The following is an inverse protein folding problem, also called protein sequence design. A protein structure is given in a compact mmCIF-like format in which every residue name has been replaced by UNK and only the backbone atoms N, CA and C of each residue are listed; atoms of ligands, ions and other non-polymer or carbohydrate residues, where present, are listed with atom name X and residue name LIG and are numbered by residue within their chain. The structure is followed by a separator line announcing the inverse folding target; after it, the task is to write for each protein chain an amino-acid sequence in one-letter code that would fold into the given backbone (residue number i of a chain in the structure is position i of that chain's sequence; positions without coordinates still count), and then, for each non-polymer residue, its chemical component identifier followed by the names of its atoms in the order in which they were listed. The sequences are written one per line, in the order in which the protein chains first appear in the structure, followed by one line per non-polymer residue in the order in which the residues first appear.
data_IF_330659088401
#
_entry.id   IF_330659088401
#
_cell.length_a   1.000
_cell.length_b   1.000
_cell.length_c   1.000
_cell.angle_alpha   90.00
_cell.angle_beta   90.00
_cell.angle_gamma   90.00
#
_symmetry.space_group_name_H-M   'P 1'
#
loop_
_entity.id
_entity.type
_entity.pdbx_description
1 polymer ?
#
# COMPACT_ATOMS: atom_id res chain seq x y z
N UNK A 1 5.90 76.43 12.59
CA UNK A 1 6.50 75.55 10.93
C UNK A 1 6.40 73.92 11.48
N UNK A 2 7.09 73.58 12.75
CA UNK A 2 7.80 72.29 12.84
C UNK A 2 6.12 71.02 13.18
N UNK A 3 5.13 71.56 13.89
CA UNK A 3 3.92 71.18 13.89
C UNK A 3 3.00 70.34 12.97
N UNK A 4 3.07 71.10 11.89
CA UNK A 4 2.60 70.16 10.56
C UNK A 4 3.72 69.43 10.08
N UNK A 5 4.69 69.46 10.43
CA UNK A 5 5.82 68.04 9.52
C UNK A 5 5.82 67.38 10.09
N UNK A 6 5.76 67.61 11.34
CA UNK A 6 5.64 66.83 12.74
C UNK A 6 4.51 65.59 12.16
N UNK A 7 3.02 66.07 11.81
CA UNK A 7 1.95 65.37 11.73
C UNK A 7 1.83 64.36 10.22
N UNK A 8 2.44 65.02 9.24
CA UNK A 8 2.69 64.51 8.10
C UNK A 8 3.70 63.51 8.12
N UNK A 9 4.71 63.42 8.75
CA UNK A 9 5.44 62.37 8.99
C UNK A 9 4.77 61.37 9.92
N UNK A 10 4.18 61.57 10.35
CA UNK A 10 3.45 60.65 11.93
C UNK A 10 2.30 59.89 10.72
N UNK A 11 1.19 60.18 9.90
CA UNK A 11 0.22 60.26 8.90
C UNK A 11 0.78 59.40 8.07
N UNK A 12 2.15 59.81 7.39
CA UNK A 12 2.54 58.96 6.42
C UNK A 12 3.66 57.50 6.85
N UNK A 13 4.21 56.98 7.98
CA UNK A 13 4.09 56.09 8.65
C UNK A 13 3.53 55.17 9.09
N UNK A 14 2.03 55.94 9.46
CA UNK A 14 0.73 55.38 9.78
C UNK A 14 0.23 54.63 8.25
N UNK A 15 0.46 55.34 7.53
CA UNK A 15 -0.68 54.86 6.13
C UNK A 15 1.09 53.46 5.30
N UNK A 16 1.85 53.68 5.68
CA UNK A 16 3.16 52.79 5.21
C UNK A 16 2.91 51.61 6.16
N UNK A 17 2.22 51.36 7.70
CA UNK A 17 1.95 50.83 8.27
C UNK A 17 0.76 49.88 7.92
N UNK A 18 -0.35 50.87 7.87
CA UNK A 18 -1.48 49.95 7.06
C UNK A 18 -1.22 49.56 5.71
N UNK A 19 -0.64 50.23 5.00
CA UNK A 19 -0.05 49.24 3.84
C UNK A 19 0.61 48.08 3.71
N UNK A 20 1.63 47.57 4.70
CA UNK A 20 2.20 46.18 5.28
C UNK A 20 1.12 45.06 5.53
N UNK A 21 0.06 45.90 6.50
CA UNK A 21 -0.63 45.16 6.87
C UNK A 21 -1.47 44.91 5.82
N UNK A 22 -2.23 45.16 5.17
CA UNK A 22 -2.71 44.98 4.30
C UNK A 22 -2.43 44.04 2.95
N UNK A 23 -0.95 44.21 2.60
CA UNK A 23 0.09 43.36 2.32
C UNK A 23 0.23 41.25 2.66
N UNK A 24 0.20 42.27 3.90
CA UNK A 24 0.61 41.05 4.71
C UNK A 24 -0.53 39.89 5.16
N UNK A 25 -1.96 40.37 5.25
CA UNK A 25 -3.43 40.01 4.71
C UNK A 25 -3.87 39.66 3.68
N UNK A 26 -3.36 40.32 2.66
CA UNK A 26 -3.42 39.75 0.89
C UNK A 26 -2.68 38.48 0.75
N UNK A 27 -1.68 38.44 0.95
CA UNK A 27 -0.39 37.51 1.56
C UNK A 27 -0.89 36.23 1.64
N UNK A 28 -1.49 36.39 3.19
CA UNK A 28 -1.96 34.80 3.80
C UNK A 28 -3.13 34.83 3.18
N UNK A 29 -4.13 35.35 2.70
CA UNK A 29 -5.07 35.35 1.87
C UNK A 29 -4.77 33.96 0.46
N UNK A 30 -3.99 34.40 -0.46
CA UNK A 30 -3.54 34.07 -1.20
C UNK A 30 -2.69 32.66 -1.05
N UNK A 31 -2.14 32.52 0.24
CA UNK A 31 -1.54 31.26 0.58
C UNK A 31 -2.55 30.14 0.94
N UNK A 32 -3.61 30.66 1.60
CA UNK A 32 -4.88 30.20 1.90
C UNK A 32 -5.28 29.53 0.86
N UNK A 33 -5.71 30.14 0.09
CA UNK A 33 -6.27 30.25 -1.47
C UNK A 33 -5.35 29.09 -2.27
N UNK A 34 -3.76 29.22 -2.63
CA UNK A 34 -2.89 28.36 -3.08
C UNK A 34 -3.61 26.49 -2.52
N UNK A 35 -2.96 26.81 -1.01
CA UNK A 35 -3.21 25.49 -0.10
C UNK A 35 -4.66 24.56 0.00
N UNK A 36 -5.92 25.94 -0.17
CA UNK A 36 -6.92 24.62 -0.46
C UNK A 36 -7.59 24.82 -1.99
N UNK A 37 -6.66 25.75 -2.70
CA UNK A 37 -6.87 24.80 -4.66
C UNK A 37 -5.55 23.63 -4.64
N UNK A 38 -4.82 23.52 -3.92
CA UNK A 38 -4.26 22.40 -3.96
C UNK A 38 -4.77 21.57 -3.10
N UNK A 39 -5.47 21.46 -2.10
CA UNK A 39 -6.37 20.53 -1.48
C UNK A 39 -7.42 20.27 -2.61
N UNK A 40 -7.94 20.81 -2.79
CA UNK A 40 -9.55 20.84 -3.90
C UNK A 40 -8.87 20.15 -5.05
N UNK A 41 -8.26 20.47 -5.53
CA UNK A 41 -7.95 20.05 -7.05
C UNK A 41 -6.99 19.25 -6.92
N UNK A 42 -5.92 18.97 -6.36
CA UNK A 42 -4.52 17.98 -6.18
C UNK A 42 -4.55 17.12 -4.86
N UNK A 43 -5.52 16.66 -4.15
CA UNK A 43 -6.12 15.98 -3.08
C UNK A 43 -5.00 15.48 -2.27
N UNK A 44 -3.82 16.71 -2.02
CA UNK A 44 -2.49 16.89 -1.18
C UNK A 44 -3.29 16.47 0.28
N UNK A 45 -2.11 15.49 0.89
CA UNK A 45 -2.86 14.99 1.97
C UNK A 45 -3.09 15.94 2.89
N UNK A 46 -3.72 15.90 4.32
CA UNK A 46 -3.75 16.83 5.46
C UNK A 46 -2.31 16.98 5.61
N UNK A 47 -1.49 16.12 6.37
CA UNK A 47 -0.42 16.10 6.87
C UNK A 47 0.51 16.78 6.66
N UNK A 48 0.42 16.63 4.80
CA UNK A 48 1.76 17.47 3.98
C UNK A 48 1.14 19.00 4.12
N UNK A 49 0.37 19.56 4.11
CA UNK A 49 -0.33 20.58 4.29
C UNK A 49 0.03 20.87 5.27
N UNK A 50 0.10 20.22 6.52
CA UNK A 50 0.33 20.89 8.00
C UNK A 50 1.71 21.10 7.56
N UNK A 51 2.67 20.10 7.26
CA UNK A 51 3.92 20.01 6.98
C UNK A 51 4.46 21.17 6.89
N UNK A 52 3.76 21.70 5.27
CA UNK A 52 4.53 22.64 4.09
C UNK A 52 3.65 24.21 4.94
N UNK A 53 2.40 24.34 6.03
CA UNK A 53 1.90 25.23 6.50
C UNK A 53 3.29 25.75 7.66
N UNK A 54 3.52 24.49 8.29
CA UNK A 54 4.40 24.58 9.30
C UNK A 54 6.04 25.01 8.92
N UNK A 55 6.28 24.86 7.86
CA UNK A 55 7.46 25.05 7.08
C UNK A 55 7.47 26.47 6.78
N UNK A 56 6.51 27.25 5.53
CA UNK A 56 5.77 28.43 5.78
C UNK A 56 6.13 29.57 6.64
N UNK A 57 5.18 28.94 7.75
CA UNK A 57 5.58 29.67 9.07
C UNK A 57 6.84 30.05 10.09
N UNK A 58 7.90 28.85 9.92
CA UNK A 58 8.99 28.76 10.11
C UNK A 58 10.02 29.67 9.19
N UNK A 59 9.65 29.58 8.14
CA UNK A 59 10.62 30.46 6.92
C UNK A 59 10.39 32.12 7.48
N UNK A 60 8.54 32.11 7.60
CA UNK A 60 8.49 33.74 7.71
C UNK A 60 9.02 34.14 8.65
N UNK A 61 8.50 33.31 10.33
CA UNK A 61 9.35 33.88 11.11
C UNK A 61 11.06 33.74 11.57
N UNK A 62 11.82 33.09 10.62
CA UNK A 62 13.41 33.24 10.20
C UNK A 62 13.39 34.56 9.35
N UNK A 63 12.62 35.18 8.45
CA UNK A 63 12.53 35.98 7.63
C UNK A 63 12.11 37.34 8.61
N UNK A 64 11.72 37.03 9.45
CA UNK A 64 11.17 38.04 10.60
C UNK A 64 12.35 38.57 11.46
N UNK A 65 12.84 37.58 12.00
CA UNK A 65 13.90 37.44 12.93
C UNK A 65 15.44 37.93 12.22
N UNK A 66 15.27 38.02 10.90
CA UNK A 66 16.51 38.27 10.21
C UNK A 66 16.30 39.79 9.58
N UNK A 67 15.04 40.21 9.18
CA UNK A 67 14.83 41.75 9.04
C UNK A 67 15.67 42.60 10.01
N UNK A 68 16.33 42.26 11.19
CA UNK A 68 17.16 43.40 11.72
C UNK A 68 18.58 43.32 11.20
N UNK A 69 18.67 42.32 9.89
CA UNK A 69 19.89 42.73 9.45
C UNK A 69 19.75 43.15 8.35
N UNK A 70 20.67 44.48 7.78
CA UNK A 70 20.66 45.43 6.39
C UNK A 70 20.91 44.17 5.31
N UNK A 71 20.70 43.15 4.88
CA UNK A 71 21.32 42.54 3.42
C UNK A 71 20.17 42.62 3.13
N UNK A 72 19.53 43.54 1.93
CA UNK A 72 18.57 43.18 1.08
C UNK A 72 18.38 42.13 0.10
N UNK A 73 19.81 41.52 -0.42
CA UNK A 73 19.29 40.05 -1.58
C UNK A 73 19.11 39.08 -0.78
N UNK A 74 19.59 38.94 0.28
CA UNK A 74 19.50 37.15 1.02
C UNK A 74 18.25 37.45 1.42
N UNK A 75 17.83 39.05 1.77
CA UNK A 75 15.94 38.75 1.84
C UNK A 75 15.10 38.22 1.17
N UNK A 76 15.61 38.98 -0.30
CA UNK A 76 14.52 38.26 -1.55
C UNK A 76 14.72 36.95 -1.47
N UNK A 77 16.10 36.38 -1.60
CA UNK A 77 16.29 35.15 -2.30
C UNK A 77 15.56 34.08 -0.94
N UNK A 78 15.10 34.76 0.55
CA UNK A 78 14.77 33.41 1.67
C UNK A 78 13.46 33.73 1.40
N UNK A 79 12.84 34.70 1.19
CA UNK A 79 11.40 34.50 1.02
C UNK A 79 11.14 33.69 -0.68
N UNK A 80 11.79 33.96 -1.47
CA UNK A 80 11.17 33.35 -2.81
C UNK A 80 11.69 31.91 -2.70
N UNK A 81 12.44 31.64 -1.76
CA UNK A 81 12.78 29.92 -1.69
C UNK A 81 11.70 29.28 -0.60
N UNK A 82 10.99 30.15 0.08
CA UNK A 82 10.00 30.05 1.88
C UNK A 82 8.93 30.08 0.34
N UNK A 83 8.75 30.89 -0.50
CA UNK A 83 7.47 30.31 -1.52
C UNK A 83 7.85 29.33 -2.44
N UNK A 84 9.00 29.24 -3.17
CA UNK A 84 8.96 28.41 -4.88
C UNK A 84 9.05 26.55 -3.98
N UNK A 85 10.28 26.87 -2.70
CA UNK A 85 9.87 25.54 -2.69
C UNK A 85 9.13 24.84 -2.08
N UNK A 86 8.20 25.48 -1.05
CA UNK A 86 6.70 24.33 -0.86
C UNK A 86 6.39 23.99 -2.23
N UNK A 87 6.06 24.89 -3.20
CA UNK A 87 5.08 25.26 -4.10
C UNK A 87 5.60 23.53 -5.06
N UNK A 88 6.91 23.85 -5.09
CA UNK A 88 7.90 22.99 -6.15
C UNK A 88 7.58 21.47 -5.34
N UNK A 89 7.92 21.22 -4.35
CA UNK A 89 7.61 19.84 -3.67
C UNK A 89 5.85 19.44 -3.29
N UNK A 90 5.64 20.73 -3.12
CA UNK A 90 3.59 20.08 -3.00
C UNK A 90 3.31 19.67 -4.64
N UNK A 91 3.94 20.49 -5.40
CA UNK A 91 3.79 19.66 -7.34
C UNK A 91 4.28 18.67 -7.39
N UNK A 92 5.39 18.69 -6.80
CA UNK A 92 6.02 17.43 -7.06
C UNK A 92 5.59 15.97 -6.29
N UNK A 93 5.23 16.19 -5.11
CA UNK A 93 4.57 15.43 -4.37
C UNK A 93 2.86 14.81 -4.71
N UNK A 94 2.39 15.74 -5.48
CA UNK A 94 0.98 15.64 -6.05
C UNK A 94 1.42 14.93 -7.17
N UNK A 95 2.23 14.88 -8.05
CA UNK A 95 2.76 14.17 -9.24
C UNK A 95 2.56 12.40 -8.27
N UNK A 96 3.99 12.84 -8.42
CA UNK A 96 4.13 11.27 -7.29
C UNK A 96 2.77 10.52 -6.66
N UNK A 97 1.81 10.95 -6.53
CA UNK A 97 0.74 11.12 -5.48
C UNK A 97 0.23 10.43 -6.84
N UNK A 98 -0.65 11.11 -7.76
CA UNK A 98 -0.84 10.71 -9.56
C UNK A 98 -0.67 9.61 -9.70
N UNK A 99 0.41 9.37 -10.10
CA UNK A 99 0.90 8.15 -10.53
C UNK A 99 0.74 6.94 -9.73
N UNK A 100 1.36 7.16 -8.37
CA UNK A 100 1.66 5.50 -7.59
C UNK A 100 0.51 5.74 -6.26
N UNK A 101 -0.84 6.37 -7.23
CA UNK A 101 -2.16 6.47 -5.74
C UNK A 101 -1.97 6.52 -4.62
N UNK A 102 -0.80 7.03 -3.70
CA UNK A 102 -0.64 6.95 -2.48
C UNK A 102 -0.22 5.65 -2.29
N UNK A 103 0.76 5.12 -2.91
CA UNK A 103 0.93 3.58 -2.30
C UNK A 103 2.46 3.48 -2.11
N UNK A 104 3.59 2.89 -3.28
CA UNK A 104 4.81 3.09 -2.19
C UNK A 104 6.01 3.51 -2.17
N UNK A 105 6.05 4.62 -3.48
CA UNK A 105 6.78 5.76 -3.84
C UNK A 105 6.32 6.87 -2.76
N UNK A 106 4.45 7.03 -2.45
CA UNK A 106 4.39 8.21 -2.00
C UNK A 106 4.81 7.98 -0.60
N UNK A 107 4.75 6.50 0.48
CA UNK A 107 5.14 5.83 1.53
C UNK A 107 6.84 5.95 1.54
N UNK A 108 7.43 6.02 0.42
CA UNK A 108 9.25 5.69 0.65
C UNK A 108 9.46 7.71 0.75
N UNK A 109 8.78 8.18 0.37
CA UNK A 109 9.00 9.68 0.09
C UNK A 109 8.28 10.24 1.45
N UNK A 110 7.76 10.39 1.99
CA UNK A 110 6.83 11.18 3.64
C UNK A 110 6.20 10.20 4.43
N UNK A 111 6.38 8.91 4.60
CA UNK A 111 6.45 7.94 5.66
C UNK A 111 5.32 7.74 5.76
N UNK A 112 4.30 7.95 4.88
CA UNK A 112 2.63 8.32 5.18
C UNK A 112 2.15 7.26 4.68
N UNK A 113 1.66 5.87 5.10
CA UNK A 113 1.38 4.95 4.28
C UNK A 113 -0.13 5.37 4.57
N UNK A 114 -0.87 5.62 3.36
CA UNK A 114 -2.34 6.31 2.87
C UNK A 114 -2.94 4.85 2.72
N UNK A 115 -2.80 4.22 1.61
CA UNK A 115 -3.70 3.02 0.95
C UNK A 115 -4.94 3.41 1.23
N UNK A 116 -5.51 4.31 -0.15
CA UNK A 116 -6.54 4.64 -0.66
C UNK A 116 -7.67 3.43 -0.20
N UNK A 117 -8.75 3.44 0.12
CA UNK A 117 -10.05 3.06 -0.31
C UNK A 117 -10.65 3.31 -1.31
N UNK A 118 -10.27 2.02 -2.05
CA UNK A 118 -11.41 1.58 -3.27
C UNK A 118 -12.92 1.34 -2.89
N UNK A 119 -13.86 2.00 -2.90
CA UNK A 119 -15.55 1.38 -2.97
C UNK A 119 -16.02 0.34 -4.54
N UNK A 120 -15.97 -0.56 -4.18
CA UNK A 120 -16.43 -1.40 -5.41
C UNK A 120 -17.63 -2.44 -4.91
N UNK A 121 -18.66 -2.15 -4.26
CA UNK A 121 -19.33 -3.00 -3.34
C UNK A 121 -20.75 -3.60 -4.61
N UNK A 122 -20.92 -2.67 -5.46
CA UNK A 122 -21.52 -2.45 -6.61
C UNK A 122 -21.58 -4.13 -7.24
N UNK A 123 -19.73 -4.36 -7.67
CA UNK A 123 -19.19 -5.55 -8.16
C UNK A 123 -19.44 -6.48 -7.53
N UNK A 124 -19.81 -6.91 -6.36
CA UNK A 124 -19.55 -7.65 -5.33
C UNK A 124 -20.79 -8.40 -6.01
N UNK A 125 -22.10 -8.40 -6.39
CA UNK A 125 -23.21 -8.60 -6.90
C UNK A 125 -23.24 -8.90 -8.19
N UNK A 126 -22.29 -8.70 -9.40
CA UNK A 126 -22.49 -8.91 -10.23
C UNK A 126 -23.04 -10.05 -11.02
N UNK A 127 -23.98 -10.80 -12.02
CA UNK A 127 -24.24 -11.73 -12.24
C UNK A 127 -23.16 -11.93 -13.54
N UNK A 128 -23.04 -13.14 -13.75
CA UNK A 128 -21.80 -13.91 -14.61
C UNK A 128 -21.55 -12.97 -16.20
N UNK A 129 -23.21 -12.70 -16.77
CA UNK A 129 -23.26 -12.21 -17.87
C UNK A 129 -22.71 -10.31 -17.76
N UNK A 130 -23.06 -9.90 -16.39
CA UNK A 130 -22.64 -8.86 -16.69
C UNK A 130 -21.08 -8.64 -15.56
N UNK A 131 -20.69 -9.62 -14.94
CA UNK A 131 -19.18 -9.89 -14.93
C UNK A 131 -18.15 -9.56 -16.42
N UNK A 132 -18.76 -10.47 -16.69
CA UNK A 132 -17.96 -10.69 -18.19
C UNK A 132 -18.64 -9.61 -19.53
N UNK A 133 -19.41 -8.90 -19.17
CA UNK A 133 -19.23 -7.72 -20.31
C UNK A 133 -18.44 -6.28 -19.37
N UNK A 134 -17.69 -6.48 -18.31
CA UNK A 134 -16.93 -5.47 -18.19
C UNK A 134 -15.30 -6.18 -17.94
N UNK A 135 -15.52 -7.49 -17.88
CA UNK A 135 -14.18 -8.14 -17.75
C UNK A 135 -14.32 -8.84 -19.09
N UNK A 136 -13.84 -8.96 -20.36
CA UNK A 136 -14.10 -9.60 -21.24
C UNK A 136 -12.45 -10.02 -21.44
N UNK A 137 -11.62 -9.82 -21.02
CA UNK A 137 -10.65 -11.22 -20.71
C UNK A 137 -10.74 -12.77 -19.89
N UNK A 138 -12.01 -12.37 -19.70
CA UNK A 138 -12.65 -13.73 -18.75
C UNK A 138 -13.51 -14.21 -19.66
N UNK A 139 -13.28 -15.78 -19.96
CA UNK A 139 -14.57 -16.37 -20.11
C UNK A 139 -15.46 -17.36 -18.65
N UNK A 140 -16.45 -18.45 -19.24
CA UNK A 140 -17.31 -19.41 -18.59
C UNK A 140 -16.13 -20.85 -19.15
N UNK A 141 -16.18 -21.56 -18.00
CA UNK A 141 -15.76 -23.01 -18.55
C UNK A 141 -16.87 -23.55 -18.86
N UNK A 142 -16.56 -24.74 -19.77
CA UNK A 142 -17.50 -25.19 -20.49
C UNK A 142 -18.56 -26.11 -20.29
N UNK A 143 -19.87 -25.84 -20.03
CA UNK A 143 -20.50 -26.16 -19.48
C UNK A 143 -21.06 -25.51 -17.86
N UNK A 144 -20.31 -24.39 -17.40
CA UNK A 144 -20.89 -24.17 -16.35
C UNK A 144 -21.34 -22.65 -16.51
N UNK A 145 -22.10 -22.31 -15.85
CA UNK A 145 -22.60 -20.91 -15.53
C UNK A 145 -22.03 -19.76 -14.54
N UNK A 146 -21.14 -20.12 -13.89
CA UNK A 146 -21.09 -19.43 -12.98
C UNK A 146 -19.59 -19.72 -12.63
N UNK A 147 -18.54 -20.76 -13.46
CA UNK A 147 -17.41 -20.76 -13.00
C UNK A 147 -16.51 -20.24 -14.35
N UNK A 148 -15.94 -18.86 -13.43
CA UNK A 148 -14.72 -18.31 -14.46
C UNK A 148 -13.83 -18.78 -14.87
N UNK A 149 -13.23 -18.54 -16.02
CA UNK A 149 -12.15 -19.12 -16.61
C UNK A 149 -11.32 -17.91 -17.22
N UNK A 150 -10.38 -17.81 -16.51
CA UNK A 150 -8.65 -17.34 -17.42
C UNK A 150 -7.92 -17.98 -17.88
N UNK A 151 -8.07 -17.84 -19.42
CA UNK A 151 -7.33 -18.42 -20.01
C UNK A 151 -5.53 -18.21 -20.45
N UNK A 152 -4.53 -19.46 -19.97
CA UNK A 152 -3.49 -19.46 -20.07
C UNK A 152 -2.72 -18.17 -20.74
N UNK A 153 -2.49 -16.55 -20.37
CA UNK A 153 -2.19 -15.55 -21.24
C UNK A 153 -1.39 -14.45 -20.03
N UNK A 154 -1.05 -13.33 -20.89
CA UNK A 154 -0.59 -12.17 -19.99
C UNK A 154 -1.40 -11.05 -20.55
N UNK A 155 -1.66 -11.14 -19.04
CA UNK A 155 -2.93 -10.08 -18.41
C UNK A 155 -2.44 -8.54 -18.39
N UNK A 156 -3.09 -7.34 -18.75
CA UNK A 156 -2.27 -6.25 -18.29
C UNK A 156 -4.01 -5.97 -17.23
N UNK A 157 -4.06 -5.94 -15.70
CA UNK A 157 -5.05 -5.47 -15.46
C UNK A 157 -5.29 -3.87 -14.60
N UNK A 158 -5.91 -3.09 -15.40
CA UNK A 158 -5.58 -1.83 -15.53
C UNK A 158 -6.47 -1.52 -14.13
N UNK A 159 -7.63 -2.00 -13.81
CA UNK A 159 -8.75 -1.30 -12.83
C UNK A 159 -8.57 -2.93 -11.81
N UNK A 160 -9.08 -2.49 -10.42
CA UNK A 160 -9.30 -3.70 -9.25
C UNK A 160 -10.64 -4.50 -9.62
N UNK A 161 -10.05 -5.74 -9.62
CA UNK A 161 -10.98 -6.61 -10.32
C UNK A 161 -11.45 -7.69 -8.90
N UNK A 162 -13.01 -7.17 -8.89
CA UNK A 162 -13.94 -7.71 -8.32
C UNK A 162 -14.85 -9.32 -8.76
N UNK A 163 -14.01 -10.07 -8.07
CA UNK A 163 -15.02 -11.66 -8.62
C UNK A 163 -16.30 -11.65 -7.17
N UNK A 164 -17.34 -11.73 -8.02
CA UNK A 164 -18.89 -11.07 -7.53
C UNK A 164 -19.07 -12.99 -6.50
N UNK A 165 -20.00 -12.57 -5.83
CA UNK A 165 -20.65 -13.98 -4.73
C UNK A 165 -21.01 -14.61 -5.52
N UNK A 166 -20.63 -15.90 -5.53
CA UNK A 166 -21.02 -17.42 -6.29
C UNK A 166 -20.45 -17.19 -7.82
N UNK A 167 -19.59 -16.73 -8.31
CA UNK A 167 -18.90 -16.63 -9.70
C UNK A 167 -17.47 -17.83 -9.24
N UNK A 168 -16.92 -18.91 -9.34
CA UNK A 168 -15.42 -19.42 -8.89
C UNK A 168 -14.42 -19.28 -10.09
N UNK A 169 -13.56 -18.86 -9.76
CA UNK A 169 -12.71 -17.86 -10.30
C UNK A 169 -11.38 -19.46 -10.89
N UNK A 170 -11.27 -20.07 -11.73
CA UNK A 170 -10.34 -21.11 -12.84
C UNK A 170 -9.50 -20.07 -13.36
N UNK A 171 -7.89 -19.90 -12.59
CA UNK A 171 -6.79 -19.56 -13.87
C UNK A 171 -5.86 -20.11 -14.23
N UNK A 172 -5.55 -21.18 -15.36
CA UNK A 172 -5.01 -21.60 -16.49
C UNK A 172 -3.34 -21.63 -15.86
N UNK A 173 -2.49 -22.82 -15.90
CA UNK A 173 -0.97 -22.55 -15.59
C UNK A 173 -0.41 -21.95 -16.51
N UNK A 174 0.93 -21.07 -16.42
CA UNK A 174 1.48 -19.82 -17.02
C UNK A 174 0.87 -19.04 -17.67
N UNK A 175 -0.64 -18.77 -17.31
CA UNK A 175 -0.68 -17.48 -16.39
C UNK A 175 -0.11 -16.49 -15.84
N UNK A 176 0.17 -15.06 -16.63
CA UNK A 176 0.92 -13.54 -15.95
C UNK A 176 -0.26 -12.50 -16.01
N UNK A 177 -0.58 -12.18 -14.43
CA UNK A 177 -1.04 -10.69 -14.28
C UNK A 177 -0.11 -9.81 -13.81
N UNK A 178 -0.42 -8.83 -14.32
CA UNK A 178 0.52 -7.37 -14.19
C UNK A 178 -0.61 -6.35 -14.04
N UNK A 179 -0.55 -5.99 -13.08
CA UNK A 179 -1.72 -5.18 -11.86
C UNK A 179 -1.02 -3.83 -12.53
N UNK A 180 -1.60 -3.08 -13.05
CA UNK A 180 -1.35 -1.31 -12.65
C UNK A 180 -1.29 -1.05 -11.23
N UNK A 181 -1.14 0.10 -10.71
CA UNK A 181 -0.86 0.19 -9.79
C UNK A 181 -1.79 0.99 -8.66
N UNK A 182 -1.53 0.16 -7.91
CA UNK A 182 -2.49 -0.18 -6.34
C UNK A 182 -3.60 -0.92 -6.64
N UNK A 183 -3.54 -1.75 -8.13
CA UNK A 183 -5.12 -2.24 -8.60
C UNK A 183 -4.76 -3.64 -7.36
N UNK A 184 -5.80 -4.34 -7.46
CA UNK A 184 -5.99 -5.32 -6.55
C UNK A 184 -6.72 -6.43 -7.21
N UNK A 185 -7.00 -7.77 -6.87
CA UNK A 185 -7.58 -8.77 -7.31
C UNK A 185 -8.33 -9.38 -5.91
N UNK A 186 -9.72 -9.09 -5.44
CA UNK A 186 -10.82 -8.86 -4.65
C UNK A 186 -11.88 -9.99 -4.96
N UNK A 187 -11.43 -11.41 -4.21
CA UNK A 187 -12.56 -12.12 -4.52
C UNK A 187 -13.65 -12.36 -3.48
N UNK A 188 -15.29 -12.70 -3.44
CA UNK A 188 -15.56 -13.01 -2.51
C UNK A 188 -16.72 -14.43 -3.26
N UNK A 189 -15.90 -15.22 -3.53
CA UNK A 189 -16.09 -16.89 -4.33
C UNK A 189 -14.39 -17.22 -4.09
N UNK A 190 -14.56 -18.72 -4.70
CA UNK A 190 -13.05 -19.42 -4.55
C UNK A 190 -12.21 -19.11 -6.01
N UNK A 191 -11.07 -19.07 -5.75
CA UNK A 191 -9.97 -18.78 -6.51
C UNK A 191 -9.17 -20.25 -7.08
N UNK A 192 -9.21 -21.08 -7.54
CA UNK A 192 -8.76 -21.98 -8.23
C UNK A 192 -7.15 -21.24 -9.23
N UNK A 193 -6.31 -21.37 -8.61
CA UNK A 193 -4.79 -21.12 -9.32
C UNK A 193 -3.87 -22.57 -9.12
N UNK A 194 -4.03 -23.40 -10.19
CA UNK A 194 -3.54 -24.52 -9.79
C UNK A 194 -1.84 -24.22 -11.41
N UNK A 195 -0.79 -23.65 -10.99
CA UNK A 195 -0.01 -23.70 -11.73
C UNK A 195 0.66 -24.80 -11.74
N UNK A 196 2.44 -24.95 -12.57
CA UNK A 196 2.90 -25.87 -12.16
C UNK A 196 4.20 -25.56 -12.08
N UNK A 197 5.06 -26.22 -11.66
CA UNK A 197 6.87 -26.00 -11.73
C UNK A 197 7.49 -25.39 -12.95
N UNK A 198 6.78 -26.11 -14.07
CA UNK A 198 7.35 -25.06 -15.35
C UNK A 198 6.42 -24.27 -15.64
N UNK A 199 5.05 -23.89 -15.40
CA UNK A 199 4.39 -22.88 -16.00
C UNK A 199 3.59 -22.51 -14.50
N UNK A 200 4.21 -21.80 -13.88
CA UNK A 200 3.46 -21.01 -12.73
C UNK A 200 2.71 -20.19 -13.05
N UNK A 201 1.54 -19.62 -11.71
CA UNK A 201 0.84 -18.22 -12.47
C UNK A 201 1.49 -17.46 -11.42
N UNK A 202 1.72 -16.42 -12.62
CA UNK A 202 2.17 -15.17 -11.83
C UNK A 202 1.67 -13.78 -11.76
N UNK A 203 1.15 -13.63 -10.84
CA UNK A 203 0.91 -12.10 -10.02
C UNK A 203 2.41 -10.90 -9.99
N UNK A 204 2.04 -9.68 -10.41
CA UNK A 204 3.31 -8.68 -10.22
C UNK A 204 2.27 -7.63 -10.70
N UNK A 205 3.42 -6.62 -10.21
CA UNK A 205 3.44 -5.31 -10.94
C UNK A 205 3.84 -5.29 -11.89
N UNK A 206 2.46 -4.60 -13.07
CA UNK A 206 3.30 -4.43 -14.14
C UNK A 206 4.34 -3.46 -14.11
N UNK A 207 4.33 -2.39 -13.69
CA UNK A 207 5.81 -1.37 -12.79
C UNK A 207 6.39 -2.07 -11.69
N UNK A 208 7.03 -2.72 -11.50
CA UNK A 208 8.03 -3.11 -10.09
C UNK A 208 8.01 -2.35 -9.18
N UNK A 209 8.23 -0.59 -9.51
CA UNK A 209 8.38 0.19 -8.74
C UNK A 209 7.09 0.93 -8.28
N UNK A 210 6.24 1.27 -8.31
CA UNK A 210 5.35 1.67 -8.44
C UNK A 210 4.32 0.31 -7.35
N UNK A 211 4.33 -0.65 -7.77
CA UNK A 211 4.04 -1.83 -6.66
C UNK A 211 2.62 -1.75 -7.10
N UNK A 212 1.72 -3.39 -7.01
CA UNK A 212 0.16 -3.33 -7.16
C UNK A 212 -0.46 -3.29 -5.45
N UNK A 213 -1.60 -3.65 -5.75
CA UNK A 213 -2.36 -4.13 -4.71
C UNK A 213 -2.20 -5.41 -4.27
N UNK A 214 -2.84 -6.20 -3.98
CA UNK A 214 -3.16 -7.46 -3.23
C UNK A 214 -4.31 -8.48 -3.85
N UNK A 215 -4.34 -9.82 -3.61
CA UNK A 215 -5.29 -10.61 -3.70
C UNK A 215 -5.86 -10.82 -2.32
N UNK A 216 -6.97 -10.65 -1.96
CA UNK A 216 -7.93 -10.75 -0.81
C UNK A 216 -8.91 -11.72 -1.30
N UNK A 217 -9.51 -12.73 -0.75
CA UNK A 217 -10.73 -13.63 -1.01
C UNK A 217 -11.34 -13.88 0.98
N UNK A 218 -12.34 -13.01 0.45
CA UNK A 218 -13.60 -12.69 1.72
C UNK A 218 -14.36 -13.59 1.87
N UNK A 219 -14.71 -14.04 2.84
CA UNK A 219 -15.74 -15.30 3.11
C UNK A 219 -16.62 -15.80 2.25
N UNK A 220 -15.31 -16.61 1.41
CA UNK A 220 -15.29 -17.72 0.26
C UNK A 220 -15.40 -19.22 0.57
N UNK A 221 -15.62 -19.82 0.29
CA UNK A 221 -15.29 -20.82 -0.36
C UNK A 221 -13.56 -21.62 -0.26
N UNK A 222 -13.43 -22.81 -0.14
CA UNK A 222 -11.97 -22.78 -0.28
C UNK A 222 -11.29 -22.42 -1.36
N UNK A 223 -10.25 -21.80 -1.32
CA UNK A 223 -9.40 -21.51 -2.03
C UNK A 223 -8.31 -22.70 -2.59
N UNK A 224 -7.45 -22.47 -3.86
CA UNK A 224 -6.05 -23.03 -3.96
C UNK A 224 -5.28 -22.31 -5.10
N UNK A 225 -4.07 -22.03 -4.26
CA UNK A 225 -2.82 -21.42 -4.67
C UNK A 225 -1.88 -22.33 -4.78
N UNK A 226 -1.75 -23.13 -5.97
CA UNK A 226 -0.36 -24.70 -6.24
C UNK A 226 0.63 -23.58 -7.33
N UNK A 227 1.71 -23.54 -6.97
CA UNK A 227 2.62 -23.31 -7.56
C UNK A 227 2.68 -21.89 -8.41
N UNK A 228 2.04 -21.22 -7.37
CA UNK A 228 1.94 -19.53 -7.95
C UNK A 228 3.41 -19.01 -7.91
N UNK A 229 3.25 -17.44 -7.82
CA UNK A 229 4.60 -15.86 -8.06
C UNK A 229 4.25 -15.21 -7.55
N UNK A 230 3.93 -14.35 -6.29
CA UNK A 230 3.48 -13.65 -6.15
C UNK A 230 4.62 -12.16 -5.52
N UNK A 231 4.28 -11.17 -6.20
CA UNK A 231 5.17 -10.38 -6.39
C UNK A 231 5.52 -9.57 -7.14
N UNK A 232 5.34 -8.17 -5.79
CA UNK A 232 5.81 -6.24 -6.00
C UNK A 232 4.62 -6.33 -5.29
N UNK A 233 3.63 -6.81 -5.04
CA UNK A 233 2.12 -6.06 -3.93
C UNK A 233 2.77 -5.21 -2.78
N UNK A 234 1.63 -4.90 -2.18
CA UNK A 234 1.26 -3.84 -0.93
C UNK A 234 -0.05 -3.91 -0.16
N UNK A 235 0.41 -3.38 0.27
CA UNK A 235 -0.86 -3.48 1.49
C UNK A 235 -2.26 -2.20 0.68
N UNK A 236 -3.85 -3.07 0.73
CA UNK A 236 -4.48 -2.20 0.54
C UNK A 236 -6.08 -2.02 1.04
N UNK A 237 -6.86 -1.14 0.74
CA UNK A 237 -8.16 -1.01 1.66
C UNK A 237 -9.26 -1.48 0.64
N UNK A 238 -10.06 -2.45 0.37
CA UNK A 238 -11.19 -2.43 -0.67
C UNK A 238 -12.44 -2.80 0.09
N UNK A 239 -13.47 -2.14 -0.48
CA UNK A 239 -14.81 -2.48 0.53
C UNK A 239 -14.75 -1.98 2.05
N UNK A 240 -14.47 -1.34 2.45
CA UNK A 240 -13.99 -1.24 4.08
C UNK A 240 -13.27 -2.36 5.00
N UNK A 241 -12.66 -3.07 3.92
CA UNK A 241 -11.57 -4.08 4.54
C UNK A 241 -9.97 -4.04 4.36
N UNK A 242 -9.61 -4.74 5.51
CA UNK A 242 -7.89 -4.26 5.05
C UNK A 242 -7.64 -5.39 4.79
N UNK A 243 -6.58 -5.08 3.75
CA UNK A 243 -5.42 -6.58 3.24
C UNK A 243 -4.27 -6.15 3.34
N UNK A 244 -3.96 -6.88 4.44
CA UNK A 244 -2.45 -6.43 5.08
C UNK A 244 -1.37 -7.40 4.70
N UNK A 245 -1.67 -8.52 4.06
CA UNK A 245 -1.31 -9.64 3.12
C UNK A 245 -1.27 -9.42 1.63
N UNK A 246 -0.27 -9.54 1.43
CA UNK A 246 -0.56 -9.25 -0.50
C UNK A 246 -1.27 -10.43 -0.51
N UNK A 247 -1.29 -11.63 -0.29
CA UNK A 247 -2.09 -12.73 0.17
C UNK A 247 -3.05 -12.28 1.42
N UNK A 248 -4.44 -12.18 1.15
CA UNK A 248 -4.72 -12.07 2.38
C UNK A 248 -6.26 -12.73 2.38
N UNK A 249 -6.40 -13.71 3.52
CA UNK A 249 -7.72 -15.09 3.56
C UNK A 249 -8.15 -14.34 4.73
N UNK A 250 -9.39 -13.77 4.56
CA UNK A 250 -10.42 -13.35 5.76
C UNK A 250 -11.72 -14.23 5.91
N UNK A 251 -11.52 -14.97 6.82
CA UNK A 251 -12.81 -16.42 7.03
C UNK A 251 -12.74 -16.76 5.65
N UNK A 252 -11.50 -17.54 4.80
CA UNK A 252 -11.58 -18.19 3.69
C UNK A 252 -10.56 -19.20 3.36
N UNK A 253 -11.38 -20.26 3.88
CA UNK A 253 -9.96 -21.62 3.38
C UNK A 253 -9.44 -21.51 2.55
N UNK A 254 -7.93 -21.86 2.60
CA UNK A 254 -6.77 -22.42 1.38
C UNK A 254 -6.02 -23.24 1.85
N UNK A 255 -5.78 -23.90 0.62
CA UNK A 255 -4.19 -24.35 0.41
C UNK A 255 -3.22 -23.74 -0.47
N UNK A 256 -2.25 -23.24 -0.05
CA UNK A 256 -1.23 -22.82 -0.45
C UNK A 256 0.16 -23.38 -0.38
N UNK A 257 0.31 -23.88 -1.66
CA UNK A 257 1.56 -25.05 -1.77
C UNK A 257 2.64 -25.07 -3.12
N UNK A 258 3.57 -25.22 -2.80
CA UNK A 258 4.90 -25.15 -4.08
C UNK A 258 4.74 -23.41 -4.71
N UNK A 259 4.63 -22.45 -4.01
CA UNK A 259 4.19 -21.09 -4.27
C UNK A 259 5.56 -19.95 -3.64
N UNK A 260 5.92 -18.96 -4.30
CA UNK A 260 6.77 -18.40 -3.91
C UNK A 260 6.35 -16.69 -4.16
N UNK A 261 6.37 -16.09 -2.70
CA UNK A 261 5.89 -14.77 -2.54
C UNK A 261 7.69 -13.85 -1.89
N UNK A 262 7.62 -12.94 -2.75
CA UNK A 262 9.13 -12.50 -3.36
C UNK A 262 8.75 -10.82 -3.23
N UNK A 263 9.99 -10.13 -2.59
CA UNK A 263 9.85 -8.56 -2.81
C UNK A 263 8.14 -7.79 -2.74
N UNK A 264 8.11 -8.77 -1.28
CA UNK A 264 6.53 -7.65 -1.02
C UNK A 264 6.77 -6.68 -0.50
N UNK A 265 5.36 -5.58 -0.15
CA UNK A 265 5.43 -4.66 0.40
C UNK A 265 4.47 -3.94 1.28
N UNK A 266 3.36 -5.07 0.87
CA UNK A 266 2.16 -5.17 2.21
C UNK A 266 2.85 -5.18 3.06
N UNK A 267 2.42 -5.03 4.45
CA UNK A 267 2.75 -5.76 5.43
C UNK A 267 3.29 -7.38 5.89
N UNK A 268 2.28 -7.99 5.22
CA UNK A 268 2.94 -9.43 5.47
C UNK A 268 2.71 -9.78 3.95
N UNK A 269 3.21 -11.28 3.79
CA UNK A 269 3.44 -12.10 2.68
C UNK A 269 2.08 -12.14 2.16
N UNK A 270 1.54 -13.14 3.12
CA UNK A 270 0.03 -14.12 3.46
C UNK A 270 -0.33 -13.62 4.67
N UNK A 271 -1.52 -12.93 4.76
CA UNK A 271 -2.14 -13.04 6.07
C UNK A 271 -3.67 -13.87 5.96
N UNK A 272 -4.04 -14.87 7.11
CA UNK A 272 -4.63 -15.19 7.64
C UNK A 272 -5.52 -14.80 8.60
N UNK A 273 -7.11 -14.40 8.39
CA UNK A 273 -7.86 -14.83 9.54
C UNK A 273 -8.54 -15.38 9.94
N UNK A 274 -8.90 -15.78 10.85
CA UNK A 274 -10.24 -16.82 11.15
C UNK A 274 -10.63 -18.36 9.69
N UNK A 275 -9.42 -18.71 9.71
CA UNK A 275 -9.28 -19.61 8.41
C UNK A 275 -8.94 -20.65 8.45
N UNK A 276 -9.00 -21.59 7.75
CA UNK A 276 -8.41 -23.34 7.69
C UNK A 276 -7.21 -23.32 6.73
N UNK A 277 -6.34 -23.16 6.63
CA UNK A 277 -4.87 -23.02 5.72
C UNK A 277 -4.09 -24.10 5.75
N UNK A 278 -3.91 -24.68 5.06
CA UNK A 278 -2.74 -25.53 4.42
C UNK A 278 -1.51 -24.77 3.53
N UNK A 279 -0.71 -24.47 4.08
CA UNK A 279 0.35 -23.63 3.62
C UNK A 279 1.97 -24.45 3.84
N UNK A 280 2.05 -24.91 2.67
CA UNK A 280 3.49 -25.97 2.64
C UNK A 280 3.87 -25.90 1.73
N UNK A 281 5.28 -25.98 1.62
CA UNK A 281 6.49 -26.15 0.92
C UNK A 281 6.69 -25.14 -0.02
N UNK A 282 6.53 -23.56 0.59
CA UNK A 282 6.37 -22.48 -0.23
C UNK A 282 7.90 -21.78 0.61
N UNK A 283 8.11 -20.41 -0.47
CA UNK A 283 9.03 -19.48 0.12
C UNK A 283 8.41 -18.36 -0.54
N UNK A 284 8.97 -17.89 1.21
CA UNK A 284 8.65 -16.42 1.18
C UNK A 284 9.97 -15.42 1.40
N UNK A 285 10.19 -14.60 0.85
CA UNK A 285 11.48 -14.17 0.75
C UNK A 285 11.48 -12.41 0.39
N UNK A 286 12.55 -12.21 1.38
CA UNK A 286 11.81 -10.33 1.23
C UNK A 286 11.03 -9.81 1.44
N UNK A 287 10.01 -9.89 2.61
CA UNK A 287 8.50 -9.91 2.61
C UNK A 287 9.20 -8.16 3.37
N UNK A 288 8.32 -7.02 3.71
CA UNK A 288 8.76 -6.05 4.08
C UNK A 288 8.35 -6.41 5.82
N UNK A 289 6.80 -6.63 5.94
CA UNK A 289 7.48 -7.42 7.61
C UNK A 289 7.31 -9.02 7.51
N UNK A 290 5.95 -9.76 7.78
CA UNK A 290 5.87 -10.80 7.84
C UNK A 290 5.92 -12.00 7.06
N UNK A 291 6.35 -13.25 7.23
CA UNK A 291 6.28 -13.83 6.02
C UNK A 291 4.89 -14.63 5.94
N UNK A 292 4.84 -15.24 7.16
CA UNK A 292 3.18 -15.48 7.15
C UNK A 292 2.46 -14.94 8.64
N UNK A 293 1.56 -13.99 8.46
CA UNK A 293 1.05 -13.72 9.52
C UNK A 293 -0.60 -14.30 9.65
N UNK A 294 -0.61 -15.05 11.34
CA UNK A 294 -1.80 -16.00 10.88
C UNK A 294 -2.93 -16.01 12.20
N UNK A 295 -3.47 -15.21 12.42
CA UNK A 295 -4.10 -14.48 13.32
C UNK A 295 -5.80 -15.67 13.56
N UNK A 296 -5.59 -16.85 14.11
CA UNK A 296 -6.88 -17.67 14.32
C UNK A 296 -7.18 -18.22 13.23
N UNK A 297 -7.82 -19.51 13.61
CA UNK A 297 -7.67 -20.28 12.72
C UNK A 297 -7.62 -22.12 13.20
N UNK A 298 -7.17 -22.62 11.79
CA UNK A 298 -6.61 -23.99 12.14
C UNK A 298 -5.75 -24.53 10.67
N UNK A 299 -5.09 -25.66 10.94
CA UNK A 299 -4.48 -25.97 9.88
C UNK A 299 -2.81 -26.51 9.85
N UNK A 300 -2.23 -25.92 8.74
CA UNK A 300 -0.70 -26.79 8.62
C UNK A 300 -0.08 -25.93 8.31
N UNK A 301 1.13 -25.33 8.70
CA UNK A 301 1.89 -24.71 8.50
C UNK A 301 3.72 -25.38 8.05
N UNK A 302 4.17 -26.13 7.07
CA UNK A 302 5.10 -27.35 6.85
C UNK A 302 6.00 -27.15 5.86
N UNK A 303 6.83 -27.19 5.91
CA UNK A 303 7.99 -27.27 5.25
C UNK A 303 8.55 -26.32 4.29
N UNK A 304 8.32 -24.79 4.50
CA UNK A 304 8.40 -23.61 4.40
C UNK A 304 9.67 -23.36 4.36
N UNK A 305 9.82 -22.15 3.37
CA UNK A 305 11.17 -21.66 3.86
C UNK A 305 11.14 -19.79 4.01
N UNK A 306 11.37 -19.38 4.86
CA UNK A 306 11.35 -18.11 5.60
C UNK A 306 12.57 -17.15 5.32
N UNK A 307 12.85 -16.24 4.03
CA UNK A 307 14.24 -16.20 4.08
C UNK A 307 14.26 -14.24 4.08
N UNK A 308 14.70 -13.48 4.88
CA UNK A 308 14.91 -12.18 4.75
C UNK A 308 13.95 -11.68 5.21
N UNK A 309 12.78 -12.00 5.78
CA UNK A 309 11.62 -11.40 6.08
C UNK A 309 11.67 -10.23 7.12
N UNK A 310 11.41 -9.31 6.76
CA UNK A 310 11.57 -7.84 7.34
C UNK A 310 11.28 -7.97 8.66
N UNK A 311 9.97 -8.86 9.32
CA UNK A 311 10.28 -8.70 10.95
C UNK A 311 10.08 -10.19 10.73
N UNK A 312 9.24 -10.49 11.29
CA UNK A 312 9.11 -12.27 11.75
C UNK A 312 8.74 -12.86 10.48
N UNK A 313 9.73 -14.41 10.31
CA UNK A 313 9.13 -15.15 9.36
C UNK A 313 7.63 -15.89 9.20
N UNK A 314 6.88 -16.43 10.87
CA UNK A 314 5.77 -16.49 10.81
C UNK A 314 5.60 -15.55 12.32
N UNK A 315 4.51 -14.78 12.42
CA UNK A 315 3.84 -14.13 13.34
C UNK A 315 2.50 -14.82 13.39
N UNK A 316 2.08 -15.73 14.95
CA UNK A 316 0.78 -16.78 15.49
C UNK A 316 0.44 -15.36 15.89
N UNK A 317 -1.17 -15.24 16.22
CA UNK A 317 -1.60 -14.82 17.30
C UNK A 317 -3.11 -15.24 16.92
N UNK A 318 -3.83 -14.79 18.05
CA UNK A 318 -4.82 -15.07 18.89
C UNK A 318 -5.59 -16.88 18.98
N UNK A 319 -6.64 -17.55 18.86
CA UNK A 319 -6.87 -18.79 18.76
C UNK A 319 -6.81 -19.67 17.68
N UNK A 320 -5.61 -19.87 17.48
CA UNK A 320 -5.93 -21.07 16.38
C UNK A 320 -5.30 -22.76 17.01
N UNK A 321 -5.61 -23.33 15.78
CA UNK A 321 -5.25 -25.46 16.15
C UNK A 321 -4.24 -25.42 15.18
N UNK A 322 -2.74 -25.19 15.42
CA UNK A 322 -2.32 -25.24 14.09
C UNK A 322 -0.67 -26.37 14.23
N UNK A 323 -0.65 -26.95 13.29
CA UNK A 323 0.65 -28.16 13.09
C UNK A 323 1.69 -26.67 12.09
N UNK A 324 2.60 -26.94 13.30
CA UNK A 324 4.19 -26.33 12.51
C UNK A 324 5.57 -27.03 12.54
N UNK A 325 5.58 -27.40 11.40
CA UNK A 325 6.98 -28.44 11.48
C UNK A 325 8.10 -28.11 10.23
N UNK A 326 9.35 -28.00 9.81
CA UNK A 326 9.64 -29.02 8.83
C UNK A 326 10.01 -27.35 8.30
N UNK A 327 9.45 -26.34 9.33
CA UNK A 327 10.28 -24.79 7.92
C UNK A 327 11.58 -24.34 8.62
N UNK A 328 11.81 -23.61 7.58
CA UNK A 328 12.78 -22.87 8.02
C UNK A 328 13.09 -21.28 7.71
N UNK A 329 13.45 -20.85 8.67
CA UNK A 329 13.04 -19.44 8.89
C UNK A 329 14.68 -18.73 9.00
N UNK A 330 15.41 -18.04 7.62
CA UNK A 330 16.69 -17.32 8.28
C UNK A 330 16.56 -15.61 7.93
N UNK A 331 16.86 -15.03 8.73
CA UNK A 331 16.98 -13.84 8.46
C UNK A 331 17.73 -12.80 9.24
N UNK A 332 18.32 -11.56 9.31
CA UNK A 332 19.34 -10.70 9.80
C UNK A 332 19.45 -10.92 11.33
N UNK A 333 18.12 -11.69 12.07
CA UNK A 333 17.96 -11.72 13.67
C UNK A 333 17.97 -13.21 13.97
N UNK A 334 18.57 -13.78 13.41
CA UNK A 334 19.05 -15.34 13.04
C UNK A 334 17.55 -16.22 13.12
N UNK A 335 16.49 -15.74 12.40
CA UNK A 335 15.06 -16.20 12.18
C UNK A 335 14.09 -16.08 13.30
N UNK A 336 13.57 -14.86 13.19
CA UNK A 336 12.28 -14.52 14.03
C UNK A 336 11.32 -14.75 13.36
N UNK A 337 10.94 -15.18 14.68
CA UNK A 337 8.91 -15.96 15.48
C UNK A 337 8.37 -15.25 16.24
N UNK A 338 6.95 -14.14 15.98
CA UNK A 338 6.15 -13.76 17.30
C UNK A 338 4.82 -15.24 17.36
N UNK A 339 5.43 -16.05 18.56
CA UNK A 339 4.34 -17.18 18.66
C UNK A 339 3.71 -16.89 20.04
N UNK A 340 2.31 -16.95 20.32
CA UNK A 340 1.68 -16.72 21.99
C UNK A 340 1.80 -17.82 22.42
N UNK A 341 1.59 -19.21 21.82
CA UNK A 341 1.23 -20.87 22.49
C UNK A 341 2.26 -21.98 21.90
N UNK A 342 2.66 -22.20 22.88
CA UNK A 342 3.74 -23.94 22.47
C UNK A 342 4.81 -23.27 21.16
N UNK A 343 5.60 -22.31 22.18
CA UNK A 343 7.06 -21.63 20.98
C UNK A 343 7.82 -22.54 21.55
N UNK A 344 7.91 -23.26 22.56
CA UNK A 344 9.30 -24.39 22.61
C UNK A 344 9.00 -25.59 21.36
N UNK A 345 7.87 -25.73 21.37
CA UNK A 345 7.44 -26.72 20.38
C UNK A 345 7.61 -26.54 19.16
N UNK A 346 7.81 -25.39 18.45
CA UNK A 346 6.70 -24.93 17.37
C UNK A 346 8.87 -24.74 16.87
N UNK A 347 9.64 -24.36 18.27
CA UNK A 347 11.06 -23.89 17.90
C UNK A 347 12.17 -25.42 17.60
N UNK A 348 11.37 -26.29 18.50
CA UNK A 348 12.13 -27.63 18.49
C UNK A 348 11.48 -28.16 16.93
N UNK A 349 10.73 -28.24 16.96
CA UNK A 349 10.10 -28.58 15.03
C UNK A 349 10.65 -27.64 13.90
N UNK A 350 11.17 -26.77 13.49
CA UNK A 350 11.83 -25.82 13.17
C UNK A 350 13.13 -25.39 12.76
N UNK A 351 14.01 -25.13 11.85
CA UNK A 351 15.09 -24.88 11.80
C UNK A 351 14.87 -23.15 11.17
N UNK A 352 16.14 -22.36 12.58
CA UNK A 352 16.29 -21.17 12.00
C UNK A 352 17.49 -20.93 12.83
N UNK A 353 17.97 -19.50 11.83
CA UNK A 353 19.54 -19.28 11.94
C UNK A 353 19.70 -18.31 10.86
N UNK A 354 20.76 -17.90 10.64
CA UNK A 354 21.10 -16.23 9.91
C UNK A 354 20.89 -16.56 8.78
N UNK A 355 20.40 -15.41 7.90
CA UNK A 355 20.56 -15.38 6.13
C UNK A 355 21.88 -15.58 6.05
N UNK A 356 22.29 -16.10 4.87
CA UNK A 356 23.83 -16.47 4.30
C UNK A 356 24.23 -14.61 3.84
N UNK A 357 25.09 -14.05 4.21
CA UNK A 357 25.11 -12.87 4.05
C UNK A 357 25.40 -13.23 2.44
N UNK A 358 24.58 -12.66 1.30
CA UNK A 358 25.35 -12.36 0.27
C UNK A 358 26.42 -11.27 0.19
#
# INVERSE_FOLDING_TARGET
MDSFTARVKTSCQLAVRGQAWLANALFLSALALVALTARLVWHVPEALLTTLGTSLLLVGLAAWALHGLRRPPLRRWMVWAGLVWPCLVAAFLGAVYRVDRGGWLWFRLTGYERAPQEEMSESMAWSASDFLRHNPMFSLVQGSATDLLLKSAVYDIEETLIIPQGLSLTIEPGTVLRFAPGRSLISYSPIIARGTARQPIEFNARWPLLKWGVIGIVRAGPSVFEHVRIRNGRYARVNQLDFPGTLSLLQSDAVVTGSQFVNLFGRDALYVWNARAEIRGNMFRTTYKDGVDFDGGSGVIADNQFLDCGDEGLDLSGDYDLAIFGNTVRDSGGGRIAVEKDRETVRASNSFGYSLKK
#
